data_IF_045752121778
#
_entry.id   IF_045752121778
#
_cell.length_a   1.000
_cell.length_b   1.000
_cell.length_c   1.000
_cell.angle_alpha   90.00
_cell.angle_beta   90.00
_cell.angle_gamma   90.00
#
_symmetry.space_group_name_H-M   'P 1'
#
loop_
_entity.id
_entity.type
_entity.pdbx_description
1 polymer ?
#
# COMPACT_ATOMS: atom_id res chain seq x y z
N UNK A 1 8.28 15.34 -3.11
CA UNK A 1 9.72 14.59 -2.93
C UNK A 1 9.38 13.49 -2.23
N UNK A 2 10.06 12.31 -2.80
CA UNK A 2 9.98 10.89 -2.37
C UNK A 2 10.97 11.28 -0.65
N UNK A 3 9.98 10.57 0.38
CA UNK A 3 10.63 11.05 1.80
C UNK A 3 10.57 9.45 2.38
N UNK A 4 11.36 8.53 2.57
CA UNK A 4 11.45 7.63 3.05
C UNK A 4 11.34 7.11 4.69
N UNK A 5 11.32 8.63 5.69
CA UNK A 5 10.84 8.46 6.73
C UNK A 5 9.11 8.97 6.55
N UNK A 6 8.24 9.16 5.91
CA UNK A 6 7.20 9.40 5.74
C UNK A 6 6.05 8.11 5.58
N UNK A 7 6.78 7.50 5.11
CA UNK A 7 6.46 5.95 5.05
C UNK A 7 6.87 4.47 5.88
N UNK A 8 7.28 5.77 7.01
CA UNK A 8 7.75 4.79 8.61
C UNK A 8 5.75 5.46 9.29
N UNK A 9 5.76 6.80 9.08
CA UNK A 9 4.21 6.87 9.74
C UNK A 9 3.29 6.02 9.33
N UNK A 10 2.04 6.36 10.29
CA UNK A 10 0.53 5.22 9.85
C UNK A 10 0.11 5.25 8.67
N UNK A 11 0.06 6.92 8.24
CA UNK A 11 -0.39 7.24 6.79
C UNK A 11 0.47 6.90 5.59
N UNK A 12 1.96 6.76 5.66
CA UNK A 12 3.00 6.25 5.03
C UNK A 12 2.53 4.81 5.01
N UNK A 13 2.69 4.21 5.57
CA UNK A 13 2.45 2.99 5.76
C UNK A 13 1.14 2.07 5.22
N UNK A 14 -0.20 3.18 5.56
CA UNK A 14 -1.49 2.81 4.63
C UNK A 14 -1.25 3.07 2.85
N UNK A 15 -0.55 3.80 2.26
CA UNK A 15 -0.12 4.06 1.03
C UNK A 15 0.80 3.89 0.59
N UNK A 16 1.61 2.39 1.11
CA UNK A 16 2.63 1.54 1.10
C UNK A 16 1.81 -0.03 0.42
N UNK A 17 0.93 -0.03 1.74
CA UNK A 17 -0.22 -1.19 1.59
C UNK A 17 -1.36 -1.12 0.85
N UNK A 18 -1.86 -0.13 0.27
CA UNK A 18 -2.57 0.35 -0.82
C UNK A 18 -1.72 0.38 -2.30
N UNK A 19 -0.75 0.81 -2.36
CA UNK A 19 0.33 0.50 -3.37
C UNK A 19 0.14 -1.01 -4.00
N UNK A 20 1.01 -1.91 -2.64
CA UNK A 20 1.47 -3.07 -2.52
C UNK A 20 0.03 -4.39 -3.42
N UNK A 21 -0.82 -3.91 -2.54
CA UNK A 21 -2.17 -4.90 -2.37
C UNK A 21 -2.56 -5.01 -3.52
N UNK A 22 -2.62 -3.81 -4.03
CA UNK A 22 -3.45 -3.50 -5.62
C UNK A 22 -2.40 -3.67 -6.98
N UNK A 23 -1.02 -3.04 -6.64
CA UNK A 23 -0.11 -3.47 -7.96
C UNK A 23 0.33 -4.77 -8.10
N UNK A 24 0.52 -5.21 -6.76
CA UNK A 24 1.83 -6.53 -6.98
C UNK A 24 0.72 -7.95 -6.82
N UNK A 25 -0.31 -7.27 -5.68
CA UNK A 25 -1.26 -8.50 -5.75
C UNK A 25 -2.40 -8.76 -6.46
N UNK A 26 -3.29 -7.74 -6.94
CA UNK A 26 -4.30 -8.00 -7.74
C UNK A 26 -5.54 -7.72 -6.67
N UNK A 27 -5.33 -6.95 -5.29
CA UNK A 27 -6.52 -7.04 -4.88
C UNK A 27 -7.69 -5.86 -5.47
N UNK A 28 -8.81 -5.54 -5.51
CA UNK A 28 -10.01 -4.96 -5.89
C UNK A 28 -9.55 -3.31 -4.83
N UNK A 29 -9.85 -2.27 -4.92
CA UNK A 29 -9.82 -1.28 -4.19
C UNK A 29 -10.87 -1.46 -3.36
N UNK A 30 -11.95 -1.96 -3.38
CA UNK A 30 -12.98 -2.18 -1.96
C UNK A 30 -12.48 -3.14 -1.14
N UNK A 31 -11.18 -3.84 -1.34
CA UNK A 31 -11.32 -5.24 -0.22
C UNK A 31 -10.08 -4.21 0.62
N UNK A 32 -9.27 -3.12 0.02
CA UNK A 32 -8.40 -2.85 0.27
C UNK A 32 -8.77 -1.69 1.37
N UNK A 33 -10.06 -0.80 0.85
CA UNK A 33 -10.84 0.34 0.78
C UNK A 33 -11.46 -0.23 2.76
N UNK A 34 -12.24 -0.99 2.75
CA UNK A 34 -12.51 -1.84 3.57
C UNK A 34 -10.83 -2.08 4.95
N UNK A 35 -10.67 -2.75 4.58
CA UNK A 35 -9.50 -3.19 5.27
C UNK A 35 -8.51 -2.25 5.69
N UNK A 36 -8.05 -1.20 5.12
CA UNK A 36 -8.00 0.60 5.46
C UNK A 36 -8.64 1.39 6.70
N UNK A 37 -9.89 0.96 6.35
CA UNK A 37 -11.06 1.95 6.80
C UNK A 37 -11.31 3.20 6.26
N UNK A 38 -11.55 3.16 4.91
CA UNK A 38 -11.26 4.64 3.90
C UNK A 38 -12.25 4.16 2.41
N UNK A 39 -12.10 5.35 1.77
CA UNK A 39 -13.01 5.21 0.98
C UNK A 39 -12.26 4.19 -0.61
N UNK A 40 -12.95 3.98 -1.61
CA UNK A 40 -12.14 3.92 -2.41
C UNK A 40 -11.27 4.17 -3.61
N UNK A 41 -11.85 5.59 -3.42
CA UNK A 41 -11.18 6.58 -3.78
C UNK A 41 -9.98 6.74 -3.43
N UNK A 42 -9.67 7.23 -2.32
CA UNK A 42 -9.13 7.42 -1.35
C UNK A 42 -7.47 6.39 -1.80
N UNK A 43 -7.71 5.06 -1.69
CA UNK A 43 -7.16 3.72 -2.21
C UNK A 43 -6.81 4.53 -3.72
N UNK A 44 -7.46 4.79 -4.40
CA UNK A 44 -7.31 5.23 -5.77
C UNK A 44 -6.32 6.01 -5.99
N UNK A 45 -6.13 7.19 -4.92
CA UNK A 45 -5.06 8.36 -5.22
C UNK A 45 -3.95 8.22 -4.03
N UNK A 46 -4.47 6.63 -3.41
CA UNK A 46 -3.19 6.55 -2.72
C UNK A 46 -1.91 5.82 -3.45
N UNK A 47 -2.60 4.79 -4.30
CA UNK A 47 -1.67 3.93 -5.68
C UNK A 47 -1.36 5.29 -6.91
N UNK A 48 -2.41 5.93 -6.94
CA UNK A 48 -1.45 7.19 -8.31
C UNK A 48 -0.29 8.02 -8.08
N UNK A 49 -0.20 8.30 -6.55
CA UNK A 49 0.34 8.72 -5.97
C UNK A 49 1.91 8.18 -5.71
N UNK A 50 1.98 6.97 -5.46
CA UNK A 50 2.76 6.07 -5.39
C UNK A 50 3.30 5.48 -6.89
N UNK A 51 2.74 5.07 -7.84
CA UNK A 51 3.07 5.01 -8.92
C UNK A 51 4.30 5.66 -9.95
N UNK A 52 4.07 7.34 -9.49
CA UNK A 52 5.19 8.20 -9.98
C UNK A 52 5.95 7.70 -9.44
N UNK A 53 6.94 6.91 -8.26
CA UNK A 53 8.11 6.45 -7.73
C UNK A 53 8.52 5.36 -7.92
N UNK A 54 7.67 3.99 -8.36
CA UNK A 54 7.96 2.94 -9.53
C UNK A 54 8.98 2.70 -9.67
N UNK A 55 9.86 3.81 -10.57
CA UNK A 55 10.94 3.78 -11.30
C UNK A 55 12.23 3.94 -10.09
N UNK A 56 12.01 3.98 -9.11
CA UNK A 56 13.14 4.89 -8.00
C UNK A 56 13.44 3.56 -7.05
N UNK A 57 14.69 3.11 -7.71
CA UNK A 57 15.42 2.28 -6.78
C UNK A 57 14.85 2.19 -4.99
N UNK A 58 15.04 3.52 -4.11
CA UNK A 58 15.07 3.66 -3.07
C UNK A 58 13.55 3.27 -2.89
N UNK A 59 12.41 3.39 -3.57
CA UNK A 59 11.20 3.47 -3.41
C UNK A 59 11.31 1.92 -3.54
N UNK A 60 11.54 0.94 -4.16
CA UNK A 60 11.81 -0.15 -4.27
C UNK A 60 11.97 -0.84 -2.72
N UNK A 61 13.46 -0.82 -2.81
CA UNK A 61 13.50 -0.61 -1.21
C UNK A 61 13.03 -0.62 -0.04
N UNK A 62 12.17 0.33 -0.25
CA UNK A 62 11.00 0.79 0.91
C UNK A 62 9.74 -0.15 0.90
N UNK A 63 9.80 -0.49 -0.33
CA UNK A 63 8.06 -1.62 -0.60
C UNK A 63 8.79 -3.04 0.31
N UNK A 64 10.01 -3.19 -0.26
CA UNK A 64 10.75 -4.48 0.02
C UNK A 64 10.43 -4.33 2.01
N UNK A 65 11.24 -3.19 2.41
CA UNK A 65 11.22 -3.43 3.93
C UNK A 65 10.02 -3.45 4.45
N UNK A 66 9.04 -3.33 4.05
CA UNK A 66 7.90 -3.26 4.55
C UNK A 66 6.80 -4.48 4.15
N UNK A 67 7.39 -5.64 3.42
CA UNK A 67 6.91 -7.04 2.92
C UNK A 67 6.53 -7.59 3.79
N UNK A 68 6.64 -7.65 5.55
CA UNK A 68 5.81 -8.08 6.23
C UNK A 68 4.31 -7.67 7.08
N UNK A 69 4.54 -6.50 6.60
CA UNK A 69 3.32 -5.84 6.76
C UNK A 69 2.42 -5.90 5.63
N UNK A 70 2.80 -6.18 4.52
CA UNK A 70 1.90 -6.53 3.43
C UNK A 70 1.63 -7.78 3.67
N UNK A 71 2.44 -8.67 3.76
CA UNK A 71 1.90 -10.42 4.57
C UNK A 71 0.70 -10.32 5.64
N UNK A 72 1.08 -9.72 6.31
CA UNK A 72 -0.14 -9.55 7.47
C UNK A 72 -1.81 -8.79 6.50
N UNK A 73 -1.74 -7.80 6.04
CA UNK A 73 -2.51 -7.37 5.45
C UNK A 73 -3.45 -8.51 4.65
N UNK A 74 -2.55 -9.00 3.75
CA UNK A 74 -3.11 -10.24 3.11
C UNK A 74 -4.13 -11.66 3.64
N UNK A 75 -3.06 -11.93 5.18
CA UNK A 75 -3.78 -12.46 5.68
C UNK A 75 -5.05 -12.05 6.63
N UNK A 76 -4.80 -11.21 6.80
CA UNK A 76 -6.18 -10.43 7.10
C UNK A 76 -7.34 -10.37 6.32
N UNK A 77 -7.12 -9.52 5.14
CA UNK A 77 -8.02 -9.65 4.09
C UNK A 77 -8.92 -11.02 3.89
N UNK A 78 -8.05 -11.94 3.63
CA UNK A 78 -8.25 -13.60 3.05
C UNK A 78 -9.20 -13.93 4.12
N UNK A 79 -8.92 -13.80 5.47
CA UNK A 79 -9.83 -14.15 6.49
C UNK A 79 -11.16 -13.80 6.84
N UNK A 80 -11.50 -12.66 6.25
CA UNK A 80 -12.52 -11.96 5.88
C UNK A 80 -13.26 -11.65 4.54
N UNK A 81 -13.12 -12.16 3.68
CA UNK A 81 -13.42 -12.72 1.92
C UNK A 81 -14.38 -13.94 2.53
#
# INVERSE_FOLDING_TARGET
>A
MFDKKFFDTPMGLKQILAYELYVNHGLYQREIANFLGCSNNTVANYVKKLKKYDHLKDFKVTLESKSKDVENALENIKRHL
#
